data_IF_668005411884
#
_entry.id   IF_668005411884
#
_cell.length_a   1.000
_cell.length_b   1.000
_cell.length_c   1.000
_cell.angle_alpha   90.00
_cell.angle_beta   90.00
_cell.angle_gamma   90.00
#
_symmetry.space_group_name_H-M   'P 1'
#
loop_
_entity.id
_entity.type
_entity.pdbx_description
1 polymer ?
#
# COMPACT_ATOMS: atom_id res chain seq x y z
N UNK A 1 6.96 18.67 11.82
CA UNK A 1 5.96 17.91 12.18
C UNK A 1 6.68 16.37 12.63
N UNK A 2 6.28 15.85 13.65
CA UNK A 2 6.68 14.56 13.57
C UNK A 2 6.01 13.67 12.87
N UNK A 3 6.94 12.58 12.82
CA UNK A 3 6.66 10.89 12.17
C UNK A 3 5.36 10.35 12.99
N UNK A 4 5.55 10.24 14.03
CA UNK A 4 4.44 9.82 14.96
C UNK A 4 3.29 10.23 15.29
N UNK A 5 3.07 11.61 14.96
CA UNK A 5 1.84 12.33 14.93
C UNK A 5 1.20 12.68 13.38
N UNK A 6 2.08 12.48 12.65
CA UNK A 6 1.58 11.86 11.13
C UNK A 6 0.43 10.62 10.99
N UNK A 7 1.32 9.76 11.85
CA UNK A 7 0.47 8.08 11.35
C UNK A 7 0.24 7.44 11.92
N UNK A 8 -0.08 7.74 13.47
CA UNK A 8 -1.15 7.36 14.62
C UNK A 8 -2.49 7.77 14.16
N UNK A 9 -2.86 8.33 13.87
CA UNK A 9 -4.59 8.50 13.32
C UNK A 9 -4.41 7.37 12.16
N UNK A 10 -3.91 7.39 10.96
CA UNK A 10 -3.91 6.72 10.07
C UNK A 10 -3.66 5.47 10.52
N UNK A 11 -3.20 5.18 11.16
CA UNK A 11 -2.34 3.73 11.61
C UNK A 11 -3.85 2.93 13.03
N UNK A 12 -4.49 4.09 12.89
CA UNK A 12 -5.64 3.35 14.43
C UNK A 12 -6.87 3.36 13.12
N UNK A 13 -7.02 4.33 12.55
CA UNK A 13 -7.71 3.97 10.94
C UNK A 13 -7.94 2.11 10.29
N UNK A 14 -6.62 2.29 9.94
CA UNK A 14 -6.30 1.25 9.48
C UNK A 14 -6.89 -0.19 10.56
N UNK A 15 -6.20 -0.32 11.95
CA UNK A 15 -6.58 -0.92 12.57
C UNK A 15 -8.82 -1.23 12.69
N UNK A 16 -9.07 -0.09 13.23
CA UNK A 16 -10.45 -0.49 12.71
C UNK A 16 -10.85 -0.84 11.70
N UNK A 17 -10.29 -0.69 10.67
CA UNK A 17 -11.08 -1.45 9.34
C UNK A 17 -10.50 -2.92 8.95
N UNK A 18 -9.21 -2.99 9.53
CA UNK A 18 -9.26 -4.15 9.64
C UNK A 18 -9.99 -5.27 10.49
N UNK A 19 -10.00 -4.39 11.73
CA UNK A 19 -10.88 -5.52 12.95
C UNK A 19 -12.27 -5.60 12.58
N UNK A 20 -13.01 -4.34 11.77
CA UNK A 20 -14.24 -4.25 11.03
C UNK A 20 -14.18 -5.70 9.93
N UNK A 21 -13.56 -5.40 9.19
CA UNK A 21 -12.75 -6.52 8.12
C UNK A 21 -13.75 -8.23 8.82
N UNK A 22 -12.39 -8.66 9.86
CA UNK A 22 -12.09 -9.68 10.69
C UNK A 22 -14.02 -10.06 10.83
N UNK A 23 -14.04 -8.98 11.58
CA UNK A 23 -15.53 -9.31 12.27
C UNK A 23 -16.88 -9.59 11.51
N UNK A 24 -16.49 -9.11 10.40
CA UNK A 24 -18.14 -9.00 8.92
C UNK A 24 -18.10 -10.49 8.56
N UNK A 25 -16.42 -11.13 8.09
CA UNK A 25 -16.33 -12.15 7.77
C UNK A 25 -16.55 -13.42 9.00
N UNK A 26 -16.63 -13.14 10.30
CA UNK A 26 -16.34 -14.45 11.24
C UNK A 26 -17.96 -14.32 11.48
N UNK A 27 -18.70 -12.88 11.73
CA UNK A 27 -20.35 -13.31 11.89
C UNK A 27 -20.58 -13.25 10.13
N UNK A 28 -20.43 -13.88 9.18
CA UNK A 28 -21.19 -13.83 7.80
C UNK A 28 -21.90 -12.90 7.71
N UNK A 29 -21.24 -11.32 7.51
CA UNK A 29 -22.03 -10.37 6.61
C UNK A 29 -21.85 -10.49 5.37
N UNK A 30 -22.70 -9.60 5.05
CA UNK A 30 -23.00 -9.47 3.47
C UNK A 30 -21.33 -9.95 2.51
N UNK A 31 -21.42 -10.60 1.66
CA UNK A 31 -20.09 -11.84 1.14
C UNK A 31 -19.51 -10.81 -0.19
N UNK A 32 -20.52 -9.79 -0.42
CA UNK A 32 -19.98 -8.45 -1.23
C UNK A 32 -18.89 -7.67 -0.32
N UNK A 33 -19.29 -7.45 0.62
CA UNK A 33 -18.37 -6.76 1.76
C UNK A 33 -17.24 -7.17 2.02
N UNK A 34 -17.78 -8.28 2.99
CA UNK A 34 -16.80 -8.79 3.63
C UNK A 34 -16.47 -10.85 3.32
N UNK A 35 -15.79 -10.54 1.90
CA UNK A 35 -15.73 -11.34 1.33
C UNK A 35 -14.62 -12.65 1.99
N UNK A 36 -14.46 -14.13 2.26
CA UNK A 36 -13.98 -14.73 2.82
C UNK A 36 -12.87 -15.64 2.05
N UNK A 37 -13.05 -15.59 0.42
CA UNK A 37 -12.06 -15.48 -0.42
C UNK A 37 -10.98 -15.64 -0.62
N UNK A 38 -9.89 -16.31 -0.82
CA UNK A 38 -8.51 -16.44 -0.65
C UNK A 38 -8.08 -15.07 -1.91
N UNK A 39 -6.84 -14.48 -1.07
CA UNK A 39 -6.70 -13.24 -1.76
C UNK A 39 -7.17 -12.19 -1.61
N UNK A 40 -8.31 -12.37 -0.96
CA UNK A 40 -8.92 -10.81 0.04
C UNK A 40 -9.45 -9.64 -1.53
N UNK A 41 -9.02 -10.15 -2.47
CA UNK A 41 -9.40 -8.52 -3.54
C UNK A 41 -10.74 -8.49 -3.89
N UNK A 42 -11.90 -9.55 -3.67
CA UNK A 42 -12.87 -9.23 -4.05
C UNK A 42 -13.99 -8.02 -2.79
N UNK A 43 -13.39 -7.95 -1.82
CA UNK A 43 -14.18 -6.98 -0.68
C UNK A 43 -13.58 -6.01 -0.52
N UNK A 44 -15.09 -5.15 -0.51
CA UNK A 44 -14.90 -4.31 -0.73
C UNK A 44 -14.27 -3.13 0.38
N UNK A 45 -14.59 -3.99 1.18
CA UNK A 45 -14.59 -3.61 3.24
C UNK A 45 -12.83 -4.16 3.31
N UNK A 46 -11.62 -3.22 2.40
CA UNK A 46 -10.43 -3.64 2.80
C UNK A 46 -9.15 -2.29 2.91
N UNK A 47 -8.22 -2.69 3.42
CA UNK A 47 -6.97 -1.45 4.02
C UNK A 47 -6.33 -1.58 2.48
N UNK A 48 -6.74 -2.31 1.38
CA UNK A 48 -5.79 -1.49 -0.21
C UNK A 48 -6.30 -0.14 -0.32
N UNK A 49 -7.44 -0.18 0.14
CA UNK A 49 -8.11 1.31 -0.62
C UNK A 49 -7.98 2.14 0.53
N UNK A 50 -7.39 2.25 1.14
CA UNK A 50 -6.73 3.53 2.46
C UNK A 50 -5.23 4.02 1.65
N UNK A 51 -4.67 3.01 0.99
CA UNK A 51 -3.41 3.49 0.17
C UNK A 51 -3.53 4.85 -0.74
N UNK A 52 -4.39 5.03 -1.75
CA UNK A 52 -4.91 6.48 -2.07
C UNK A 52 -4.95 7.56 -1.23
N UNK A 53 -6.17 7.18 -0.17
CA UNK A 53 -6.45 8.12 0.94
C UNK A 53 -5.01 8.83 1.91
N UNK A 54 -4.39 8.32 1.99
CA UNK A 54 -3.51 7.82 3.19
C UNK A 54 -1.96 8.56 2.11
N UNK A 55 -2.15 7.92 1.26
CA UNK A 55 -0.99 8.61 0.01
C UNK A 55 -0.98 10.17 0.09
N UNK A 56 -2.57 10.36 -0.41
CA UNK A 56 -2.70 11.60 -0.65
C UNK A 56 -2.66 12.40 0.51
N UNK A 57 -3.19 12.17 1.55
CA UNK A 57 -2.87 13.31 3.24
C UNK A 57 -1.99 13.05 3.35
N UNK A 58 -0.81 11.91 3.76
CA UNK A 58 0.53 12.42 3.95
C UNK A 58 1.17 13.50 2.84
N UNK A 59 0.96 13.17 1.33
CA UNK A 59 1.80 14.30 0.67
C UNK A 59 1.60 15.51 0.67
N UNK A 60 0.19 15.84 1.00
CA UNK A 60 -0.70 17.33 1.16
C UNK A 60 -0.04 17.74 2.64
N UNK A 61 0.18 17.19 3.19
CA UNK A 61 0.52 17.68 4.78
C UNK A 61 2.28 17.54 4.95
N UNK A 62 2.84 17.12 4.15
CA UNK A 62 4.80 17.21 4.09
C UNK A 62 4.63 18.36 3.02
N UNK A 63 3.70 18.51 1.79
CA UNK A 63 3.90 19.81 1.23
C UNK A 63 4.34 20.89 1.89
N UNK A 64 2.65 21.08 2.80
CA UNK A 64 2.52 22.27 3.45
C UNK A 64 3.57 22.45 4.74
N UNK A 65 4.13 21.28 4.91
CA UNK A 65 5.26 21.32 5.99
C UNK A 65 6.68 22.33 5.25
N UNK A 66 6.69 22.44 3.82
CA UNK A 66 7.55 22.72 2.84
C UNK A 66 8.41 21.48 2.48
N UNK A 67 8.18 20.20 3.41
CA UNK A 67 8.79 18.75 2.66
C UNK A 67 8.03 18.59 1.16
N UNK A 68 7.99 19.07 0.30
CA UNK A 68 7.42 18.81 -0.99
C UNK A 68 8.34 18.12 -2.18
N UNK A 69 8.37 17.55 -2.80
CA UNK A 69 9.30 16.91 -4.13
C UNK A 69 10.58 18.21 -4.28
N UNK A 70 11.21 18.06 -4.45
CA UNK A 70 11.82 19.35 -5.74
C UNK A 70 10.91 19.45 -6.61
N UNK A 71 10.64 18.00 -7.47
CA UNK A 71 9.91 18.41 -9.09
C UNK A 71 8.66 17.41 -8.72
N UNK A 72 7.50 17.49 -9.30
CA UNK A 72 6.33 15.90 -9.61
C UNK A 72 6.66 15.40 -9.86
N UNK A 73 7.18 15.55 -11.31
CA UNK A 73 7.73 15.08 -12.36
C UNK A 73 9.05 14.02 -11.61
N UNK A 74 9.83 14.19 -11.15
CA UNK A 74 11.14 13.30 -10.46
C UNK A 74 10.25 12.45 -9.68
N UNK A 75 9.28 13.02 -8.62
CA UNK A 75 8.63 11.90 -7.86
C UNK A 75 7.46 10.62 -8.69
N UNK A 76 6.86 11.46 -9.99
CA UNK A 76 6.33 10.23 -10.25
C UNK A 76 7.24 9.46 -10.91
N UNK A 77 8.24 9.76 -11.82
CA UNK A 77 8.97 8.98 -12.72
C UNK A 77 9.96 7.75 -12.01
N UNK A 78 10.03 8.29 -10.58
CA UNK A 78 10.66 7.10 -9.61
C UNK A 78 9.81 6.12 -9.14
N UNK A 79 8.70 6.81 -8.80
CA UNK A 79 7.69 5.22 -8.56
C UNK A 79 7.26 4.88 -9.22
N UNK A 80 6.61 5.23 -10.60
CA UNK A 80 6.62 5.08 -11.72
C UNK A 80 7.55 3.28 -12.34
N UNK A 81 8.61 4.02 -12.09
CA UNK A 81 9.63 3.12 -12.79
C UNK A 81 9.92 2.19 -11.52
N UNK A 82 9.69 2.28 -10.45
CA UNK A 82 9.91 0.96 -9.28
C UNK A 82 8.89 0.59 -9.74
N UNK A 83 7.14 0.55 -9.74
CA UNK A 83 6.34 -0.24 -10.00
C UNK A 83 6.74 -0.80 -11.57
N UNK A 84 7.22 -0.38 -12.67
CA UNK A 84 7.48 -0.98 -13.54
C UNK A 84 8.80 -2.38 -13.64
N UNK A 85 9.65 -1.81 -12.93
CA UNK A 85 10.87 -3.11 -12.18
C UNK A 85 10.19 -4.11 -11.62
N UNK A 86 9.87 -4.00 -10.40
CA UNK A 86 8.52 -5.02 -9.78
C UNK A 86 7.75 -5.92 -10.36
N UNK A 87 7.07 -4.97 -11.59
CA UNK A 87 6.47 -6.03 -11.95
C UNK A 87 7.05 -6.72 -13.55
N UNK A 88 7.72 -5.94 -13.89
CA UNK A 88 8.84 -7.09 -15.07
C UNK A 88 9.45 -7.82 -14.30
N UNK A 89 10.04 -8.08 -12.60
CA UNK A 89 10.69 -8.84 -12.25
C UNK A 89 9.31 -10.00 -11.82
N UNK A 90 7.82 -9.40 -11.25
CA UNK A 90 7.22 -10.76 -11.40
C UNK A 90 6.66 -11.47 -12.79
N UNK A 91 6.40 -10.55 -14.00
CA UNK A 91 6.49 -10.97 -15.36
C UNK A 91 7.13 -12.67 -15.79
N UNK A 92 8.44 -11.86 -15.34
CA UNK A 92 9.82 -12.63 -15.45
C UNK A 92 9.49 -14.34 -14.38
N UNK A 93 9.98 -14.18 -13.26
CA UNK A 93 9.57 -14.98 -12.50
C UNK A 93 7.88 -16.26 -12.82
N UNK A 94 7.31 -15.45 -13.39
CA UNK A 94 6.05 -16.31 -13.83
C UNK A 94 6.50 -16.98 -15.05
N UNK A 95 7.34 -16.21 -15.82
CA UNK A 95 7.61 -16.94 -17.40
C UNK A 95 9.01 -18.44 -17.00
N UNK A 96 9.61 -18.21 -16.26
CA UNK A 96 10.86 -18.61 -15.67
C UNK A 96 10.32 -20.16 -14.80
N UNK A 97 8.85 -19.79 -13.89
CA UNK A 97 8.96 -20.69 -12.69
C UNK A 97 7.16 -20.68 -13.27
N UNK A 98 6.65 -21.24 -13.96
CA UNK A 98 5.16 -21.16 -13.89
C UNK A 98 4.36 -21.76 -13.25
N UNK A 99 4.74 -23.17 -12.60
CA UNK A 99 4.49 -23.90 -11.77
C UNK A 99 4.99 -24.09 -10.12
N UNK A 100 5.78 -23.00 -10.23
CA UNK A 100 5.99 -22.34 -8.75
C UNK A 100 5.92 -21.18 -7.89
N UNK A 101 4.62 -21.12 -7.26
CA UNK A 101 3.73 -20.12 -6.95
C UNK A 101 4.53 -19.40 -5.43
N UNK A 102 5.44 -20.11 -4.62
CA UNK A 102 6.40 -20.08 -3.86
C UNK A 102 7.65 -19.01 -4.48
N UNK A 103 8.16 -18.99 -5.57
CA UNK A 103 9.56 -18.87 -5.98
C UNK A 103 8.92 -17.70 -6.63
N UNK A 104 7.50 -17.62 -7.54
CA UNK A 104 7.13 -16.18 -8.43
C UNK A 104 6.52 -15.29 -6.67
N UNK A 105 6.14 -15.72 -5.51
CA UNK A 105 5.98 -14.67 -4.31
C UNK A 105 7.25 -14.34 -3.69
N UNK A 106 8.38 -15.43 -3.86
CA UNK A 106 9.94 -14.74 -3.33
C UNK A 106 10.40 -13.83 -4.07
N UNK A 107 10.50 -14.08 -6.05
CA UNK A 107 10.88 -13.10 -6.15
C UNK A 107 9.81 -11.35 -6.25
N UNK A 108 8.99 -12.10 -6.15
CA UNK A 108 8.33 -10.27 -6.31
C UNK A 108 8.67 -9.51 -4.86
N UNK A 109 8.57 -10.70 -3.77
CA UNK A 109 8.74 -10.22 -1.99
C UNK A 109 10.48 -9.24 -2.16
N UNK A 110 11.24 -10.06 -3.00
CA UNK A 110 12.55 -9.51 -2.93
C UNK A 110 12.72 -7.98 -3.99
N UNK A 111 12.32 -8.05 -5.52
CA UNK A 111 11.46 -7.30 -5.80
C UNK A 111 10.64 -6.35 -5.11
N UNK A 112 9.85 -6.22 -4.51
CA UNK A 112 9.45 -5.34 -4.09
C UNK A 112 10.22 -4.15 -3.01
N UNK A 113 11.15 -5.15 -2.01
CA UNK A 113 12.27 -4.18 -1.60
C UNK A 113 12.83 -3.35 -2.95
N UNK A 114 13.72 -3.88 -3.63
CA UNK A 114 14.13 -3.45 -4.66
C UNK A 114 13.28 -2.08 -5.17
N UNK A 115 12.36 -1.89 -5.31
CA UNK A 115 11.46 -1.46 -6.09
C UNK A 115 10.93 0.06 -4.89
N UNK A 116 10.71 -0.24 -3.61
CA UNK A 116 10.69 0.87 -2.25
C UNK A 116 12.19 1.22 -2.02
N UNK A 117 13.14 0.83 -2.68
CA UNK A 117 14.30 1.50 -2.25
C UNK A 117 14.81 2.64 -3.81
N UNK A 118 14.29 1.80 -4.64
CA UNK A 118 14.14 2.75 -6.25
C UNK A 118 13.38 4.24 -6.29
N UNK A 119 12.42 4.15 -5.35
CA UNK A 119 11.46 5.26 -5.26
C UNK A 119 12.12 6.54 -4.47
N UNK A 120 12.81 5.79 -3.17
CA UNK A 120 13.75 6.93 -2.21
C UNK A 120 13.69 8.24 -2.87
N UNK A 121 14.58 8.04 -3.96
CA UNK A 121 15.21 9.50 -4.22
C UNK A 121 14.33 10.44 -5.24
N UNK A 122 12.82 10.05 -5.49
CA UNK A 122 11.82 10.73 -5.86
C UNK A 122 11.25 11.58 -5.00
N UNK A 123 10.99 11.08 -3.65
CA UNK A 123 10.52 11.95 -2.86
C UNK A 123 10.81 11.45 -1.14
N UNK A 124 11.88 11.68 -0.56
CA UNK A 124 12.51 10.76 0.71
C UNK A 124 11.48 10.63 2.11
N UNK A 125 10.90 12.24 2.43
CA UNK A 125 10.12 12.46 2.80
C UNK A 125 8.77 11.54 2.88
N UNK A 126 8.43 11.74 2.43
CA UNK A 126 6.79 10.78 1.76
C UNK A 126 7.21 9.58 1.70
N UNK A 127 8.62 9.08 1.06
CA UNK A 127 9.06 7.61 1.51
C UNK A 127 9.18 6.93 2.75
N UNK A 128 9.37 7.86 3.51
CA UNK A 128 9.59 7.49 5.24
C UNK A 128 8.45 7.38 5.73
N UNK A 129 7.31 8.34 5.54
CA UNK A 129 6.28 8.34 6.20
C UNK A 129 5.13 7.04 5.70
N UNK A 130 5.22 7.06 3.92
CA UNK A 130 4.76 5.76 3.96
C UNK A 130 5.23 4.43 4.32
N UNK A 131 6.59 4.03 4.55
CA UNK A 131 7.43 3.19 4.67
C UNK A 131 6.75 2.72 6.38
N UNK A 132 6.89 3.80 7.06
CA UNK A 132 6.71 3.94 8.58
C UNK A 132 5.02 3.26 8.67
N UNK A 133 4.33 4.14 8.40
CA UNK A 133 2.57 3.37 7.71
C UNK A 133 2.20 2.31 7.69
N UNK A 134 3.36 2.06 6.14
CA UNK A 134 3.03 0.26 6.00
C UNK A 134 3.62 -0.36 6.64
N UNK A 135 4.72 -0.37 7.88
CA UNK A 135 4.77 -1.30 8.98
C UNK A 135 3.56 -0.68 10.01
N UNK A 136 3.17 0.48 10.31
CA UNK A 136 2.53 0.58 11.39
C UNK A 136 0.86 -0.86 10.83
N UNK A 137 0.57 -0.53 9.51
CA UNK A 137 -0.71 -0.80 8.82
C UNK A 137 -0.73 -2.16 8.57
N UNK A 138 0.34 -3.32 8.93
CA UNK A 138 0.98 -4.64 8.67
C UNK A 138 0.65 -5.23 9.79
N UNK A 139 1.57 -4.66 10.91
CA UNK A 139 1.53 -5.54 12.25
C UNK A 139 0.64 -6.08 12.87
N UNK A 140 -0.88 -5.49 12.65
CA UNK A 140 -1.73 -5.83 13.31
C UNK A 140 -2.53 -6.38 12.24
N UNK A 141 -2.35 -6.82 11.27
CA UNK A 141 -3.21 -7.67 9.85
C UNK A 141 -2.21 -9.11 10.49
N UNK A 142 -0.99 -9.13 10.37
CA UNK A 142 -0.09 -10.39 10.70
C UNK A 142 -0.21 -10.78 11.51
N UNK A 143 -0.63 -10.13 13.10
CA UNK A 143 -1.19 -10.87 14.43
C UNK A 143 -2.51 -11.24 13.79
N UNK A 144 -3.46 -10.81 13.48
CA UNK A 144 -4.94 -11.41 12.97
C UNK A 144 -4.71 -12.70 12.40
N UNK A 145 -4.09 -12.79 10.95
CA UNK A 145 -3.97 -13.93 10.15
C UNK A 145 -2.91 -14.76 11.24
N UNK A 146 -1.74 -14.98 12.34
CA UNK A 146 -1.22 -16.05 13.11
C UNK A 146 -2.38 -16.30 13.80
N UNK A 147 -3.68 -15.30 14.05
CA UNK A 147 -4.51 -16.02 15.27
C UNK A 147 -5.61 -16.95 13.89
N UNK A 148 -5.77 -16.54 12.88
CA UNK A 148 -7.09 -16.80 11.92
C UNK A 148 -6.32 -18.36 11.81
N UNK A 149 -5.15 -18.22 11.62
CA UNK A 149 -4.36 -19.89 11.09
C UNK A 149 -4.21 -20.71 12.12
N UNK A 150 -3.89 -20.34 13.15
CA UNK A 150 -3.64 -21.38 14.45
C UNK A 150 -4.65 -21.94 15.34
N UNK A 151 -6.08 -20.48 15.26
CA UNK A 151 -7.18 -20.94 16.17
C UNK A 151 -8.01 -21.75 14.61
N UNK A 152 -7.83 -21.70 13.84
CA UNK A 152 -8.64 -22.33 12.98
C UNK A 152 -10.02 -21.10 12.35
N UNK A 153 -9.93 -20.40 12.43
CA UNK A 153 -10.88 -18.91 11.99
C UNK A 153 -11.36 -19.43 10.74
N UNK A 154 -12.47 -19.94 10.14
CA UNK A 154 -12.57 -19.85 8.93
C UNK A 154 -12.81 -18.08 8.09
N UNK A 155 -12.19 -17.54 7.84
CA UNK A 155 -11.58 -16.42 7.16
C UNK A 155 -10.88 -15.96 6.14
N UNK A 156 -10.99 -15.08 5.31
CA UNK A 156 -9.88 -15.00 4.27
C UNK A 156 -8.16 -15.22 4.58
N UNK A 157 -8.11 -14.92 6.27
CA UNK A 157 -7.07 -14.63 6.37
C UNK A 157 -6.23 -16.36 6.58
N UNK A 158 -6.43 -16.71 7.14
CA UNK A 158 -6.24 -18.13 7.38
C UNK A 158 -5.93 -19.14 5.91
N UNK A 159 -6.57 -18.34 4.40
CA UNK A 159 -6.57 -19.23 3.26
C UNK A 159 -5.41 -19.08 2.16
N UNK A 160 -4.72 -20.27 2.28
CA UNK A 160 -3.95 -19.89 0.87
C UNK A 160 -4.39 -19.63 -0.22
N UNK A 161 -3.75 -18.96 -1.38
CA UNK A 161 -3.91 -18.95 -3.10
C UNK A 161 -4.21 -20.99 -3.37
N UNK A 162 -5.68 -20.93 -3.89
CA UNK A 162 -6.00 -22.54 -4.48
C UNK A 162 -4.78 -23.21 -5.05
N UNK A 163 -3.69 -22.39 -5.58
CA UNK A 163 -2.31 -22.92 -6.60
C UNK A 163 -1.31 -23.56 -5.71
N UNK A 164 -1.36 -22.85 -4.11
CA UNK A 164 -0.45 -23.55 -3.20
C UNK A 164 -0.58 -24.78 -2.77
N UNK A 165 0.86 -25.17 -2.49
CA UNK A 165 1.15 -26.75 -2.02
C UNK A 165 0.08 -26.76 -0.49
N UNK A 166 -0.30 -27.74 -0.16
CA UNK A 166 -0.54 -28.16 0.94
C UNK A 166 0.45 -27.42 2.09
N UNK A 167 0.42 -26.69 2.66
CA UNK A 167 1.58 -26.56 3.92
C UNK A 167 0.48 -26.53 5.64
N UNK A 168 1.03 -27.31 6.58
CA UNK A 168 0.68 -26.85 8.30
C UNK A 168 1.03 -25.50 8.54
N UNK A 169 0.25 -25.10 9.61
CA UNK A 169 0.15 -23.67 10.20
C UNK A 169 1.62 -22.70 9.88
N UNK A 170 2.41 -23.39 10.28
CA UNK A 170 3.55 -22.36 10.13
C UNK A 170 4.38 -22.20 8.80
N UNK A 171 3.98 -22.96 7.66
CA UNK A 171 4.08 -22.94 6.02
C UNK A 171 3.12 -21.72 5.99
N UNK A 172 2.18 -22.14 5.97
CA UNK A 172 0.63 -20.97 6.15
C UNK A 172 0.81 -19.94 6.16
N UNK A 173 1.39 -19.54 7.58
CA UNK A 173 1.77 -18.43 8.36
C UNK A 173 3.07 -17.76 7.30
N UNK A 174 4.09 -18.46 7.48
CA UNK A 174 5.52 -17.74 6.64
C UNK A 174 4.89 -17.47 5.17
N UNK A 175 4.33 -18.11 4.38
CA UNK A 175 4.02 -18.36 2.60
C UNK A 175 3.03 -16.96 2.62
N UNK A 176 2.08 -17.13 3.11
CA UNK A 176 0.67 -16.39 3.34
C UNK A 176 0.62 -15.47 3.91
N UNK A 177 0.79 -15.22 5.26
CA UNK A 177 0.36 -14.22 6.19
C UNK A 177 2.57 -13.11 6.20
N UNK A 178 3.42 -13.21 6.92
CA UNK A 178 4.19 -12.78 7.24
C UNK A 178 5.42 -12.13 5.89
N UNK A 179 5.41 -13.27 4.92
CA UNK A 179 5.83 -12.57 3.46
C UNK A 179 5.36 -12.21 2.65
N UNK A 180 3.88 -12.18 2.14
CA UNK A 180 3.03 -10.82 1.62
C UNK A 180 2.95 -9.31 2.46
N UNK A 181 2.93 -9.72 3.41
CA UNK A 181 2.87 -8.86 4.17
C UNK A 181 4.01 -7.50 4.58
N UNK A 182 5.26 -7.88 4.57
CA UNK A 182 6.52 -7.67 5.17
C UNK A 182 6.83 -7.28 3.66
N UNK A 183 6.09 -7.68 2.39
CA UNK A 183 7.04 -7.31 1.21
C UNK A 183 5.71 -6.67 0.28
N UNK A 184 5.22 -7.55 -0.63
CA UNK A 184 4.13 -6.48 -1.59
C UNK A 184 3.47 -6.04 -0.84
N UNK A 185 2.60 -5.81 0.43
CA UNK A 185 1.69 -4.73 1.02
C UNK A 185 2.65 -3.95 1.39
N UNK A 186 4.05 -4.07 2.25
CA UNK A 186 4.45 -2.19 1.61
C UNK A 186 4.90 -2.13 0.70
N UNK A 187 5.41 -2.68 -0.21
CA UNK A 187 5.61 -1.98 -1.26
C UNK A 187 4.31 -1.36 -2.48
N UNK A 188 3.45 -1.72 -2.01
CA UNK A 188 1.83 -1.50 -2.39
C UNK A 188 1.67 0.06 -2.03
N UNK A 189 1.57 0.12 -0.53
CA UNK A 189 1.35 0.77 0.23
C UNK A 189 2.44 2.24 -0.17
N UNK A 190 3.81 2.09 -0.15
CA UNK A 190 4.60 3.25 -0.61
C UNK A 190 4.43 3.64 -2.33
N UNK A 191 4.74 2.48 -2.78
CA UNK A 191 5.08 2.67 -4.51
C UNK A 191 3.32 3.33 -4.67
N UNK A 192 2.29 2.94 -4.57
CA UNK A 192 0.82 3.40 -4.36
C UNK A 192 0.61 4.24 -3.83
N UNK A 193 0.92 5.07 -2.46
CA UNK A 193 1.26 6.24 -2.08
C UNK A 193 1.69 7.49 -2.51
N UNK A 194 2.97 6.75 -3.05
CA UNK A 194 3.81 8.08 -3.66
C UNK A 194 3.38 8.54 -4.82
N UNK A 195 2.73 7.28 -5.63
CA UNK A 195 1.81 7.63 -7.09
C UNK A 195 0.96 9.05 -7.19
N UNK A 196 -0.16 8.18 -6.03
CA UNK A 196 -1.37 9.14 -5.36
C UNK A 196 -1.17 10.58 -4.97
N UNK A 197 0.19 10.31 -4.00
CA UNK A 197 0.20 11.74 -3.43
C UNK A 197 1.52 12.78 -4.02
N UNK A 198 2.31 12.09 -4.93
CA UNK A 198 2.76 13.33 -6.11
C UNK A 198 1.38 14.06 -7.21
N UNK A 199 0.92 13.49 -7.92
CA UNK A 199 -0.40 13.40 -8.44
C UNK A 199 -1.27 14.52 -7.88
N UNK A 200 -1.45 14.51 -6.38
CA UNK A 200 -2.23 15.21 -5.62
C UNK A 200 -1.96 16.32 -5.49
N UNK A 201 -0.36 16.45 -5.02
CA UNK A 201 0.54 17.97 -5.08
C UNK A 201 0.53 18.86 -6.47
N UNK A 202 0.47 17.57 -7.74
CA UNK A 202 0.50 18.66 -8.81
C UNK A 202 -0.62 19.09 -9.32
N UNK A 203 -1.92 18.34 -8.54
CA UNK A 203 -3.47 19.33 -9.18
C UNK A 203 -3.40 20.48 -8.55
N UNK A 204 -2.90 20.05 -6.92
CA UNK A 204 -3.33 21.59 -6.33
C UNK A 204 -2.03 22.77 -6.58
N UNK A 205 -1.15 21.95 -6.91
CA UNK A 205 -0.26 23.36 -7.79
C UNK A 205 -0.63 23.61 -8.97
N UNK A 206 -1.07 23.44 -9.93
CA UNK A 206 -2.11 23.61 -11.34
C UNK A 206 -3.22 24.63 -10.62
N UNK A 207 -3.88 24.00 -9.69
CA UNK A 207 -5.20 24.92 -8.95
C UNK A 207 -4.49 26.16 -8.57
N UNK A 208 -3.53 26.47 -7.76
CA UNK A 208 -3.10 27.34 -7.22
C UNK A 208 -2.50 28.53 -8.45
N UNK A 209 -1.95 27.74 -9.56
CA UNK A 209 -0.92 28.74 -10.98
C UNK A 209 -2.33 29.06 -11.51
N UNK A 210 -3.34 28.39 -11.88
CA UNK A 210 -4.68 29.16 -12.77
C UNK A 210 -5.19 30.28 -11.62
N UNK A 211 -5.93 30.00 -10.22
CA UNK A 211 -6.30 31.14 -9.48
C UNK A 211 -5.42 32.56 -9.51
N UNK A 212 -3.94 32.62 -9.36
CA UNK A 212 -2.84 33.35 -9.59
C UNK A 212 -3.27 34.34 -10.62
N UNK A 213 -3.29 33.47 -12.10
CA UNK A 213 -3.46 33.78 -13.23
C UNK A 213 -4.88 34.76 -13.27
N UNK A 214 -5.76 34.26 -12.98
CA UNK A 214 -7.04 35.37 -12.69
C UNK A 214 -7.01 36.19 -12.42
N UNK A 215 -6.09 36.27 -11.08
CA UNK A 215 -6.63 37.77 -10.09
C UNK A 215 -5.07 38.51 -10.99
N UNK A 216 -3.96 38.53 -11.66
CA UNK A 216 -3.59 39.16 -12.56
C UNK A 216 -3.80 39.69 -13.80
N UNK A 217 -4.68 38.79 -14.25
CA UNK A 217 -5.68 39.20 -15.47
C UNK A 217 -6.76 40.28 -14.75
N UNK A 218 -7.45 39.87 -13.96
CA UNK A 218 -8.47 41.10 -13.19
C UNK A 218 -8.06 42.41 -12.67
N UNK A 219 -6.68 42.08 -12.43
CA UNK A 219 -5.99 43.90 -11.90
C UNK A 219 -5.30 44.22 -13.34
N UNK A 220 -6.21 44.40 -14.09
CA UNK A 220 -5.68 44.83 -15.52
C UNK A 220 -4.55 46.30 -15.37
N UNK A 221 -3.83 46.35 -16.59
CA UNK A 221 -2.70 47.79 -16.08
C UNK A 221 -3.52 48.65 -16.07
N UNK A 222 -2.52 49.85 -14.79
CA UNK A 222 -3.28 50.76 -14.28
C UNK A 222 -2.91 52.31 -15.43
#
# INVERSE_FOLDING_TARGET
MSLRSLIVVPALITLVVTLLRLTGELLEWSPRLFARTAGGGASLVGIVWLIPIFGIYFALRLAQAGEAPPTVGRALGRAALAFVVNTALFVGSVMLFPTSPLIQLAVFGVGSWIAIMLARPGWPALWRVLLAYGFAARLPVVVVMFLAIFLGWDSHYAKPRPDFPPMGHWGLFLWTALLPQATLWIYLTVIGGMIFGALAVAARRRARGASGAELTRAAGPA
#
